data_IF_102954993537
#
_entry.id   IF_102954993537
#
_cell.length_a   1.000
_cell.length_b   1.000
_cell.length_c   1.000
_cell.angle_alpha   90.00
_cell.angle_beta   90.00
_cell.angle_gamma   90.00
#
_symmetry.space_group_name_H-M   'P 1'
#
loop_
_entity.id
_entity.type
_entity.pdbx_description
1 polymer ?
#
# COMPACT_ATOMS: atom_id res chain seq x y z
N UNK A 1 -6.53 14.57 -4.57
CA UNK A 1 -5.78 15.23 -5.58
C UNK A 1 -6.79 16.54 -5.08
N UNK A 2 -8.28 16.36 -6.20
CA UNK A 2 -8.66 17.53 -6.12
C UNK A 2 -9.94 17.85 -4.86
N UNK A 3 -9.76 17.37 -3.73
CA UNK A 3 -9.96 18.04 -2.56
C UNK A 3 -8.89 18.56 -1.89
N UNK A 4 -7.30 18.30 -2.36
CA UNK A 4 -6.53 19.22 -1.78
C UNK A 4 -6.15 20.39 -2.90
N UNK A 5 -6.72 20.79 -3.71
CA UNK A 5 -6.37 21.48 -4.40
C UNK A 5 -7.42 22.36 -4.83
N UNK A 6 -9.09 22.33 -4.04
CA UNK A 6 -10.08 22.99 -3.70
C UNK A 6 -9.38 23.43 -2.14
N UNK A 7 -9.06 22.90 -1.15
CA UNK A 7 -8.02 23.57 0.01
C UNK A 7 -7.27 24.28 -0.17
N UNK A 8 -6.59 24.60 -1.38
CA UNK A 8 -5.58 25.32 -1.17
C UNK A 8 -4.09 24.96 -0.83
N UNK A 9 -3.67 23.33 -0.61
CA UNK A 9 -3.03 22.98 0.12
C UNK A 9 -1.67 22.78 -1.05
N UNK A 10 -2.06 23.01 -2.49
CA UNK A 10 -0.97 23.04 -3.68
C UNK A 10 -1.11 21.51 -4.32
N UNK A 11 -0.11 21.63 -5.77
CA UNK A 11 0.15 20.49 -6.34
C UNK A 11 0.78 19.31 -5.67
N UNK A 12 1.91 19.33 -4.96
CA UNK A 12 2.42 17.80 -4.20
C UNK A 12 1.76 17.54 -3.13
N UNK A 13 0.62 18.41 -2.35
CA UNK A 13 -0.37 18.02 -1.31
C UNK A 13 -1.39 17.01 -2.14
N UNK A 14 -1.66 17.54 -3.33
CA UNK A 14 -2.84 17.19 -3.87
C UNK A 14 -2.47 15.50 -4.52
N UNK A 15 -1.42 15.36 -4.99
CA UNK A 15 -0.23 14.49 -5.52
C UNK A 15 -0.17 13.15 -3.98
N UNK A 16 0.15 13.71 -3.13
CA UNK A 16 0.48 13.19 -2.00
C UNK A 16 -1.17 12.40 -1.39
N UNK A 17 -2.14 13.53 -1.31
CA UNK A 17 -3.29 12.44 -0.87
C UNK A 17 -4.12 12.01 -2.04
N UNK A 18 -4.11 12.17 -3.25
CA UNK A 18 -4.17 10.70 -4.86
C UNK A 18 -3.40 9.52 -4.45
N UNK A 19 -2.00 9.94 -3.65
CA UNK A 19 -1.86 8.47 -3.71
C UNK A 19 -2.35 7.99 -2.36
N UNK A 20 -2.23 8.68 -0.95
CA UNK A 20 -2.67 7.95 0.14
C UNK A 20 -4.29 7.77 -0.23
N UNK A 21 -5.01 7.97 -0.94
CA UNK A 21 -6.17 7.85 -1.40
C UNK A 21 -6.53 6.41 -1.95
N UNK A 22 -5.51 6.65 -3.16
CA UNK A 22 -5.59 5.50 -4.08
C UNK A 22 -5.59 3.89 -3.27
N UNK A 23 -4.29 3.95 -2.73
CA UNK A 23 -3.68 2.21 -2.24
C UNK A 23 -4.75 1.61 -1.03
N UNK A 24 -5.16 0.28 -1.31
CA UNK A 24 -5.45 -0.17 -0.40
C UNK A 24 -4.80 -0.96 0.34
N UNK A 25 -4.86 -1.04 2.13
CA UNK A 25 -3.94 -2.06 2.44
C UNK A 25 -4.58 -3.43 2.04
N UNK A 26 -3.07 -4.04 1.69
CA UNK A 26 -2.74 -5.55 1.39
C UNK A 26 -3.13 -6.74 2.48
N UNK A 27 -2.36 -5.79 3.67
CA UNK A 27 -2.09 -6.28 5.19
C UNK A 27 -3.51 -6.55 5.64
N UNK A 28 -4.14 -5.63 6.12
CA UNK A 28 -5.86 -5.79 6.44
C UNK A 28 -6.60 -6.34 5.37
N UNK A 29 -6.62 -6.06 4.18
CA UNK A 29 -7.52 -7.14 2.85
C UNK A 29 -7.48 -8.11 3.58
N UNK A 30 -6.15 -9.01 3.45
CA UNK A 30 -5.79 -10.06 3.43
C UNK A 30 -6.35 -11.08 4.87
N UNK A 31 -6.42 -10.17 6.35
CA UNK A 31 -6.86 -10.64 6.98
C UNK A 31 -8.39 -10.39 7.07
N UNK A 32 -9.17 -9.70 6.77
CA UNK A 32 -10.53 -9.35 6.49
C UNK A 32 -10.76 -10.82 5.37
N UNK A 33 -10.29 -11.20 4.34
CA UNK A 33 -10.71 -12.12 3.51
C UNK A 33 -10.42 -13.69 4.35
N UNK A 34 -9.77 -13.72 5.13
CA UNK A 34 -8.95 -14.89 6.09
C UNK A 34 -10.19 -14.94 7.11
N UNK A 35 -10.43 -13.81 7.75
CA UNK A 35 -11.24 -13.89 8.82
C UNK A 35 -13.29 -14.24 8.45
N UNK A 36 -13.12 -13.89 7.77
CA UNK A 36 -14.59 -13.99 6.88
C UNK A 36 -14.77 -15.34 6.14
N UNK A 37 -13.30 -15.75 6.05
CA UNK A 37 -13.60 -17.25 5.24
C UNK A 37 -13.90 -16.99 3.84
N UNK A 38 -13.56 -16.35 3.25
CA UNK A 38 -13.68 -16.09 2.11
C UNK A 38 -12.55 -16.38 0.88
N UNK A 39 -11.34 -16.74 1.53
CA UNK A 39 -9.95 -16.75 0.92
C UNK A 39 -10.26 -17.73 -0.18
N UNK A 40 -10.95 -18.54 -0.44
CA UNK A 40 -11.54 -19.61 -1.81
C UNK A 40 -11.78 -19.25 -2.84
N UNK A 41 -12.74 -17.91 -2.22
CA UNK A 41 -13.92 -16.96 -3.48
C UNK A 41 -13.53 -16.92 -4.53
N UNK A 42 -14.48 -17.07 -5.57
CA UNK A 42 -14.08 -15.83 -6.88
C UNK A 42 -13.26 -14.50 -7.00
N UNK A 43 -14.23 -13.65 -5.67
CA UNK A 43 -14.73 -12.77 -5.57
C UNK A 43 -12.87 -12.20 -4.73
N UNK A 44 -12.39 -13.12 -4.24
CA UNK A 44 -11.33 -12.89 -2.72
C UNK A 44 -10.08 -12.65 -3.82
N UNK A 45 -9.96 -13.84 -5.13
CA UNK A 45 -9.01 -13.88 -6.32
C UNK A 45 -9.12 -12.34 -7.03
N UNK A 46 -10.20 -11.84 -7.53
CA UNK A 46 -10.55 -10.45 -8.17
C UNK A 46 -10.15 -9.38 -7.12
N UNK A 47 -10.37 -9.38 -5.98
CA UNK A 47 -9.80 -8.35 -5.23
C UNK A 47 -8.08 -8.45 -4.60
N UNK A 48 -7.20 -9.29 -4.93
CA UNK A 48 -5.76 -9.80 -4.57
C UNK A 48 -5.41 -9.10 -5.75
N UNK A 49 -5.87 -9.48 -6.81
CA UNK A 49 -5.47 -8.98 -8.30
C UNK A 49 -5.44 -7.05 -8.20
N UNK A 50 -6.25 -6.46 -7.68
CA UNK A 50 -6.50 -5.23 -7.57
C UNK A 50 -5.39 -4.60 -6.64
N UNK A 51 -5.11 -5.43 -5.78
CA UNK A 51 -4.04 -5.08 -4.60
C UNK A 51 -3.08 -5.00 -5.48
N UNK A 52 -2.72 -6.37 -5.88
CA UNK A 52 -1.17 -6.02 -6.97
C UNK A 52 -1.30 -5.61 -7.84
N UNK A 53 -2.09 -5.15 -8.46
CA UNK A 53 -2.03 -3.75 -9.42
C UNK A 53 -1.56 -2.44 -8.71
N UNK A 54 -2.54 -2.13 -7.81
CA UNK A 54 -2.45 -1.02 -6.32
C UNK A 54 -0.75 -0.90 -6.29
N UNK A 55 -0.49 -2.18 -5.76
CA UNK A 55 0.97 -1.69 -5.23
C UNK A 55 2.13 -2.01 -6.27
N UNK A 56 2.11 -2.01 -7.40
CA UNK A 56 2.80 -2.40 -8.65
C UNK A 56 2.59 -1.11 -9.07
N UNK A 57 1.52 -0.15 -8.79
CA UNK A 57 1.54 1.47 -9.08
C UNK A 57 2.35 2.33 -8.32
N UNK A 58 2.59 1.68 -7.17
CA UNK A 58 3.56 2.05 -6.41
C UNK A 58 4.81 2.74 -6.32
N UNK A 59 5.78 1.23 -7.25
CA UNK A 59 6.95 1.38 -7.77
C UNK A 59 7.23 2.36 -8.73
N UNK A 60 6.91 3.07 -9.51
CA UNK A 60 6.89 4.55 -10.39
C UNK A 60 6.66 5.22 -9.75
N UNK A 61 5.53 5.43 -8.46
CA UNK A 61 4.95 6.67 -7.85
C UNK A 61 5.74 7.41 -6.91
N UNK A 62 6.32 5.96 -6.13
CA UNK A 62 7.17 6.48 -4.79
C UNK A 62 8.48 7.27 -5.25
N UNK A 63 9.24 6.76 -5.67
CA UNK A 63 10.09 7.41 -6.53
C UNK A 63 9.78 9.18 -7.32
N UNK A 64 8.64 8.87 -7.87
CA UNK A 64 8.12 10.03 -8.52
C UNK A 64 7.54 11.48 -7.74
N UNK A 65 7.11 10.76 -6.71
CA UNK A 65 6.85 11.53 -5.84
C UNK A 65 8.06 12.20 -4.58
N UNK A 66 9.11 11.11 -4.51
CA UNK A 66 10.59 11.50 -3.82
C UNK A 66 11.20 12.48 -4.41
N UNK A 67 11.08 12.55 -5.93
CA UNK A 67 11.92 13.40 -6.75
C UNK A 67 11.78 14.56 -6.38
N UNK A 68 9.92 14.88 -6.31
CA UNK A 68 9.01 16.31 -5.99
C UNK A 68 9.31 16.95 -4.98
N UNK A 69 9.12 15.88 -3.95
CA UNK A 69 9.75 16.47 -2.73
C UNK A 69 10.87 17.16 -2.16
N UNK A 70 12.01 16.49 -3.06
CA UNK A 70 13.26 16.91 -2.96
C UNK A 70 13.63 18.25 -3.70
N UNK A 71 12.49 19.14 -4.16
CA UNK A 71 12.64 19.64 -4.78
C UNK A 71 13.69 19.79 -6.27
N UNK A 72 13.82 18.31 -7.02
CA UNK A 72 14.77 18.27 -8.26
C UNK A 72 14.03 19.05 -9.43
N UNK A 73 15.04 19.63 -10.11
CA UNK A 73 14.97 20.54 -11.04
C UNK A 73 13.76 19.60 -12.36
N UNK A 74 13.12 20.62 -12.64
CA UNK A 74 12.01 19.36 -13.66
C UNK A 74 13.21 17.97 -14.61
N UNK A 75 14.26 18.27 -15.28
CA UNK A 75 15.16 17.66 -15.65
C UNK A 75 15.77 16.89 -14.92
N UNK A 76 16.34 17.16 -13.46
CA UNK A 76 16.91 16.39 -12.54
C UNK A 76 15.60 15.03 -12.29
N UNK A 77 14.15 15.79 -11.65
CA UNK A 77 13.28 14.72 -11.59
C UNK A 77 12.56 13.86 -12.87
N UNK A 78 13.07 14.02 -13.82
CA UNK A 78 13.15 13.27 -15.08
C UNK A 78 14.02 12.48 -15.28
N UNK A 79 14.94 12.83 -14.73
CA UNK A 79 16.05 11.78 -14.98
C UNK A 79 15.44 10.42 -14.15
N UNK A 80 15.83 11.02 -12.64
CA UNK A 80 15.42 10.25 -11.22
C UNK A 80 14.15 9.72 -11.71
N UNK A 81 13.03 9.71 -12.34
CA UNK A 81 11.84 9.17 -12.66
C UNK A 81 12.55 8.41 -13.28
N UNK A 82 13.33 8.43 -14.68
CA UNK A 82 13.24 7.79 -15.46
C UNK A 82 14.17 6.52 -15.27
N UNK A 83 15.39 7.11 -14.25
CA UNK A 83 16.06 5.61 -13.64
C UNK A 83 15.21 5.15 -12.88
N UNK A 84 14.73 5.36 -12.26
CA UNK A 84 13.60 4.34 -11.31
C UNK A 84 12.48 3.65 -12.32
N UNK A 85 12.22 4.28 -12.93
CA UNK A 85 11.52 3.53 -14.16
C UNK A 85 12.06 2.24 -14.45
N UNK A 86 13.26 2.65 -15.14
CA UNK A 86 14.37 1.82 -16.00
C UNK A 86 14.73 0.53 -14.70
N UNK A 87 14.99 1.33 -13.49
CA UNK A 87 15.15 -0.02 -12.70
C UNK A 87 13.89 -1.09 -12.21
N UNK A 88 12.91 0.00 -12.41
CA UNK A 88 11.42 -0.87 -12.01
C UNK A 88 11.56 -2.00 -13.25
N UNK A 89 11.91 -1.44 -14.07
CA UNK A 89 11.20 -1.85 -15.35
C UNK A 89 12.22 -3.58 -15.46
N UNK A 90 13.64 -3.13 -15.33
CA UNK A 90 14.73 -3.96 -15.46
C UNK A 90 13.80 -4.74 -13.98
N UNK A 91 13.76 -4.71 -13.10
CA UNK A 91 14.04 -5.44 -11.86
C UNK A 91 12.54 -6.21 -11.97
N UNK A 92 10.96 -5.99 -12.88
CA UNK A 92 10.17 -6.33 -13.19
C UNK A 92 10.80 -7.46 -14.08
N UNK A 93 11.34 -7.53 -15.18
CA UNK A 93 11.89 -8.19 -16.21
C UNK A 93 12.25 -9.35 -15.56
N UNK A 94 13.92 -9.04 -14.78
CA UNK A 94 14.09 -9.93 -14.12
C UNK A 94 13.53 -10.79 -13.53
N UNK A 95 12.59 -10.36 -12.64
CA UNK A 95 11.59 -11.15 -12.01
C UNK A 95 10.65 -12.20 -12.53
N UNK A 96 10.10 -11.55 -13.83
CA UNK A 96 9.31 -12.44 -14.49
C UNK A 96 10.05 -13.65 -15.26
N UNK A 97 11.30 -13.15 -15.94
CA UNK A 97 11.84 -13.97 -16.21
C UNK A 97 12.91 -14.70 -15.58
N UNK A 98 13.21 -15.12 -14.46
CA UNK A 98 14.53 -14.97 -13.52
C UNK A 98 13.87 -16.75 -12.90
N UNK A 99 13.39 -17.15 -13.50
CA UNK A 99 12.41 -18.85 -13.20
C UNK A 99 13.95 -19.58 -12.71
N UNK A 100 15.21 -19.34 -13.13
CA UNK A 100 16.67 -20.09 -13.42
C UNK A 100 17.87 -19.67 -12.81
N UNK A 101 18.06 -18.66 -12.44
CA UNK A 101 19.50 -17.85 -11.32
C UNK A 101 19.52 -17.73 -10.40
N UNK A 102 18.53 -17.58 -9.59
CA UNK A 102 18.65 -16.54 -8.33
C UNK A 102 18.45 -17.41 -7.14
N UNK A 103 17.93 -19.02 -7.80
CA UNK A 103 17.92 -20.11 -6.88
C UNK A 103 19.34 -20.68 -6.65
N UNK A 104 20.30 -20.12 -6.60
CA UNK A 104 21.63 -21.02 -6.54
C UNK A 104 21.83 -20.25 -5.17
N UNK A 105 21.68 -18.65 -5.20
CA UNK A 105 22.14 -17.81 -4.24
C UNK A 105 21.23 -17.72 -2.78
N UNK A 106 19.70 -18.01 -3.25
CA UNK A 106 19.01 -17.89 -2.40
C UNK A 106 18.47 -19.54 -2.26
N UNK A 107 19.10 -20.48 -1.54
CA UNK A 107 18.66 -21.89 -1.43
C UNK A 107 17.09 -21.69 -0.56
N UNK A 108 15.94 -21.88 -1.29
CA UNK A 108 15.06 -22.00 0.27
C UNK A 108 15.15 -23.64 0.90
N UNK A 109 16.13 -23.98 0.42
CA UNK A 109 16.47 -25.56 1.78
C UNK A 109 16.84 -25.03 3.27
N UNK A 110 17.62 -24.06 3.06
CA UNK A 110 18.09 -23.04 4.03
C UNK A 110 17.69 -21.95 4.75
N UNK A 111 16.34 -22.10 5.48
CA UNK A 111 15.26 -21.08 5.47
C UNK A 111 15.99 -19.69 6.19
N UNK A 112 17.07 -20.16 7.15
CA UNK A 112 17.49 -19.02 8.01
C UNK A 112 18.69 -18.26 7.30
N UNK A 113 19.27 -18.82 6.69
CA UNK A 113 20.21 -18.12 5.60
C UNK A 113 19.21 -17.26 4.52
N UNK A 114 18.37 -17.87 3.95
CA UNK A 114 17.15 -17.13 3.17
C UNK A 114 17.04 -15.57 3.86
N UNK A 115 16.57 -15.67 5.15
CA UNK A 115 15.96 -14.78 5.59
C UNK A 115 16.98 -13.57 5.64
N UNK A 116 18.13 -14.15 6.12
CA UNK A 116 18.86 -13.13 6.47
C UNK A 116 19.33 -12.57 5.06
N UNK A 117 19.38 -13.13 4.19
CA UNK A 117 20.19 -12.89 2.76
C UNK A 117 18.92 -11.39 2.49
N UNK A 118 17.68 -12.05 2.70
CA UNK A 118 16.62 -11.42 1.98
C UNK A 118 16.41 -9.73 2.89
N UNK A 119 16.45 -10.17 3.99
CA UNK A 119 16.34 -9.08 4.96
C UNK A 119 17.59 -8.23 5.11
N UNK A 120 19.03 -8.43 4.74
CA UNK A 120 19.83 -8.14 4.93
C UNK A 120 19.99 -7.10 3.97
N UNK A 121 19.76 -8.02 2.43
CA UNK A 121 19.36 -7.15 1.07
C UNK A 121 18.35 -6.18 0.76
N UNK A 122 17.16 -6.42 1.88
CA UNK A 122 16.62 -5.23 1.76
C UNK A 122 17.04 -4.14 2.38
N UNK A 123 17.80 -4.12 3.67
CA UNK A 123 18.26 -3.13 4.55
C UNK A 123 19.47 -2.58 3.97
N UNK A 124 20.59 -3.32 3.14
CA UNK A 124 21.65 -2.49 2.49
C UNK A 124 21.09 -1.21 1.22
N UNK A 125 20.23 -2.14 0.43
CA UNK A 125 19.05 -1.07 -0.79
C UNK A 125 18.95 -0.33 -0.16
N UNK A 126 17.97 -0.40 1.28
CA UNK A 126 17.73 0.71 1.46
C UNK A 126 18.13 2.08 2.24
N UNK A 127 19.77 1.44 3.02
CA UNK A 127 20.80 2.25 3.10
C UNK A 127 21.79 3.02 2.14
N UNK A 128 21.68 2.41 1.21
CA UNK A 128 22.57 2.36 0.20
C UNK A 128 22.01 3.80 -0.35
N UNK A 129 20.32 3.39 -0.87
CA UNK A 129 19.15 4.31 -1.34
C UNK A 129 19.17 5.52 -0.56
N UNK A 130 19.32 5.56 0.68
CA UNK A 130 19.02 6.78 1.09
C UNK A 130 20.36 7.53 1.35
N UNK A 131 21.70 7.16 1.61
CA UNK A 131 22.70 7.95 1.39
C UNK A 131 23.09 8.19 0.00
N UNK A 132 22.29 8.06 -1.16
CA UNK A 132 22.39 8.44 -2.47
C UNK A 132 20.92 9.12 -2.60
N UNK A 133 20.09 9.49 -1.80
CA UNK A 133 19.62 11.03 -1.56
C UNK A 133 18.15 10.29 -2.07
N UNK A 134 17.60 8.57 -1.80
CA UNK A 134 16.72 8.05 -2.46
C UNK A 134 15.84 7.58 -1.44
N UNK A 135 14.45 7.35 -1.49
CA UNK A 135 13.47 6.63 -0.42
C UNK A 135 14.22 5.54 0.00
N UNK A 136 14.83 4.92 0.89
CA UNK A 136 14.93 3.48 1.53
C UNK A 136 13.96 2.35 1.92
N UNK A 137 12.73 3.35 1.76
CA UNK A 137 11.26 2.18 1.70
C UNK A 137 10.99 2.06 0.63
N UNK A 138 11.26 2.39 -0.95
CA UNK A 138 10.93 2.58 -2.00
C UNK A 138 12.01 1.28 -2.74
N UNK A 139 13.58 1.42 -1.77
CA UNK A 139 14.28 0.77 -3.00
C UNK A 139 14.04 -0.75 -1.81
N UNK A 140 13.55 -0.60 -0.50
CA UNK A 140 13.36 -2.45 -0.15
C UNK A 140 12.04 -2.55 -0.20
N UNK A 141 11.27 -1.90 -0.60
CA UNK A 141 9.62 -2.40 -1.80
C UNK A 141 9.97 -3.03 -3.39
N UNK A 142 11.11 -2.06 -3.18
CA UNK A 142 11.58 -2.99 -4.99
C UNK A 142 12.48 -3.83 -4.93
N UNK A 143 13.08 -4.50 -4.25
CA UNK A 143 13.81 -5.36 -3.55
C UNK A 143 12.94 -6.67 -3.63
N UNK A 144 11.52 -6.12 -2.41
CA UNK A 144 10.59 -7.26 -2.36
C UNK A 144 9.92 -7.70 -3.66
N UNK A 145 9.48 -6.40 -4.70
CA UNK A 145 8.97 -7.06 -6.34
C UNK A 145 10.27 -8.01 -6.80
N UNK A 146 11.60 -8.47 -6.09
CA UNK A 146 12.42 -9.12 -6.93
C UNK A 146 11.94 -10.62 -6.84
N UNK A 147 11.06 -11.10 -5.60
CA UNK A 147 10.85 -11.90 -5.10
C UNK A 147 9.56 -12.51 -5.39
N UNK A 148 10.00 -14.06 -6.41
CA UNK A 148 8.98 -14.52 -7.29
C UNK A 148 9.26 -16.55 -6.78
N UNK A 149 8.30 -16.67 -7.29
CA UNK A 149 7.95 -18.19 -7.14
C UNK A 149 8.07 -18.98 -5.52
N UNK A 150 8.90 -19.81 -5.54
CA UNK A 150 8.88 -20.60 -3.82
C UNK A 150 9.29 -19.63 -2.91
N UNK A 151 10.60 -18.92 -3.81
CA UNK A 151 11.41 -17.98 -2.66
C UNK A 151 10.67 -17.11 -1.49
N UNK A 152 9.48 -16.62 -2.70
CA UNK A 152 8.79 -15.13 -2.18
C UNK A 152 7.41 -16.07 -1.26
N UNK A 153 7.44 -17.21 -1.37
CA UNK A 153 6.32 -18.00 -0.83
C UNK A 153 7.11 -18.20 0.52
N UNK A 154 7.98 -18.56 0.95
CA UNK A 154 8.80 -19.21 2.13
C UNK A 154 8.86 -17.50 2.69
N UNK A 155 9.49 -16.73 2.26
CA UNK A 155 9.76 -15.68 2.70
C UNK A 155 8.45 -14.76 3.35
N UNK A 156 7.22 -14.76 2.83
CA UNK A 156 6.15 -14.40 3.08
C UNK A 156 5.48 -14.90 4.29
N UNK A 157 5.62 -16.45 4.21
CA UNK A 157 5.36 -17.27 5.28
C UNK A 157 6.19 -16.57 6.68
N UNK A 158 7.75 -16.68 6.31
CA UNK A 158 8.50 -16.52 7.67
C UNK A 158 8.48 -15.02 8.06
N UNK A 159 8.89 -13.99 7.26
CA UNK A 159 8.85 -12.83 7.13
C UNK A 159 7.91 -12.18 7.85
N UNK A 160 6.39 -12.75 7.71
CA UNK A 160 5.61 -12.38 8.06
C UNK A 160 4.79 -11.78 9.60
N UNK A 161 4.96 -12.77 10.57
CA UNK A 161 5.18 -11.93 11.84
C UNK A 161 6.32 -10.80 12.11
N UNK A 162 7.60 -10.83 11.93
CA UNK A 162 8.96 -9.84 11.66
C UNK A 162 7.56 -8.28 10.95
N UNK A 163 7.07 -8.10 9.72
CA UNK A 163 6.68 -7.47 8.93
C UNK A 163 5.43 -7.04 9.98
N UNK A 164 4.53 -7.76 11.03
CA UNK A 164 3.29 -7.54 11.91
C UNK A 164 3.38 -7.13 12.75
N UNK A 165 4.74 -7.61 13.64
CA UNK A 165 5.46 -6.60 14.50
C UNK A 165 6.17 -5.31 14.35
N UNK A 166 6.75 -5.12 13.19
CA UNK A 166 7.03 -4.08 12.73
C UNK A 166 6.65 -2.97 12.52
N UNK A 167 5.36 -3.39 11.55
CA UNK A 167 4.20 -2.17 10.89
C UNK A 167 3.44 -2.30 12.45
N UNK A 168 3.12 -2.96 13.45
CA UNK A 168 2.38 -2.27 15.15
C UNK A 168 3.17 -1.51 15.36
N UNK A 169 4.68 -1.60 15.42
CA UNK A 169 5.27 -0.32 15.73
C UNK A 169 5.65 0.58 15.29
N UNK A 170 5.54 0.57 13.43
CA UNK A 170 5.22 2.00 12.68
C UNK A 170 4.29 2.56 12.97
N UNK A 171 2.90 1.57 12.90
CA UNK A 171 1.87 2.34 13.11
C UNK A 171 1.86 3.27 14.57
N UNK A 172 1.94 2.32 15.94
CA UNK A 172 2.23 3.26 17.23
C UNK A 172 3.31 4.42 16.97
N UNK A 173 4.08 4.14 16.35
CA UNK A 173 4.97 5.16 16.84
C UNK A 173 4.56 6.96 15.65
N UNK A 174 4.01 6.17 14.77
CA UNK A 174 3.03 7.22 13.72
C UNK A 174 2.14 7.92 14.34
N UNK A 175 1.27 6.94 14.82
CA UNK A 175 0.23 7.67 15.75
C UNK A 175 0.66 8.62 16.96
N UNK A 176 1.48 8.12 17.76
CA UNK A 176 2.43 8.95 19.18
C UNK A 176 3.06 10.25 18.51
N UNK A 177 3.85 10.39 16.85
CA UNK A 177 3.95 11.21 16.49
C UNK A 177 3.21 12.35 16.18
N UNK A 178 1.94 11.88 15.93
CA UNK A 178 0.27 13.03 15.73
C UNK A 178 0.35 13.83 16.97
N UNK A 179 0.48 14.99 16.67
CA UNK A 179 -0.45 15.69 17.69
C UNK A 179 -1.99 15.82 17.79
N UNK A 180 -2.85 15.11 19.10
CA UNK A 180 -4.10 15.12 19.32
C UNK A 180 -4.85 16.50 18.16
N UNK A 181 -4.69 17.43 18.90
CA UNK A 181 -4.71 18.50 18.68
C UNK A 181 -5.09 18.90 17.11
N UNK A 182 -4.33 18.60 16.48
CA UNK A 182 -4.26 18.18 14.79
C UNK A 182 -5.30 17.41 13.70
N UNK A 183 -5.50 16.07 14.86
CA UNK A 183 -6.30 15.51 14.52
C UNK A 183 -8.01 16.24 14.51
N UNK A 184 -8.01 16.76 15.62
CA UNK A 184 -9.64 17.67 15.40
C UNK A 184 -9.48 18.71 14.17
N UNK A 185 -8.38 19.44 14.17
CA UNK A 185 -8.38 20.48 13.30
C UNK A 185 -8.71 19.78 11.73
N UNK A 186 -8.04 18.76 11.72
CA UNK A 186 -8.49 18.55 10.27
C UNK A 186 -9.23 17.25 9.64
N UNK A 187 -10.04 17.27 10.89
CA UNK A 187 -11.37 16.08 11.08
C UNK A 187 -12.26 16.44 9.96
N UNK A 188 -12.26 17.66 9.55
CA UNK A 188 -13.90 17.88 8.88
C UNK A 188 -12.93 17.43 7.13
N UNK A 189 -12.42 17.69 6.97
CA UNK A 189 -11.37 17.36 5.14
C UNK A 189 -11.00 15.97 5.28
N UNK A 190 -10.85 15.23 6.47
CA UNK A 190 -10.83 13.58 6.44
C UNK A 190 -12.29 13.11 6.44
N UNK A 191 -13.07 13.64 7.04
CA UNK A 191 -14.40 13.03 6.82
C UNK A 191 -15.08 13.29 4.93
N UNK A 192 -15.07 14.34 4.77
CA UNK A 192 -15.35 14.35 3.29
C UNK A 192 -14.54 13.27 2.07
N UNK A 193 -12.91 13.56 2.63
CA UNK A 193 -12.34 12.61 2.12
C UNK A 193 -12.52 10.77 2.12
N UNK A 194 -12.83 10.37 3.30
CA UNK A 194 -13.51 9.45 4.10
C UNK A 194 -14.73 9.07 2.74
N UNK A 195 -15.74 10.06 2.77
CA UNK A 195 -16.99 9.82 1.97
C UNK A 195 -16.31 9.38 0.65
N UNK A 196 -15.78 10.13 0.07
CA UNK A 196 -15.44 10.00 -1.55
C UNK A 196 -14.21 9.20 -1.51
N UNK A 197 -13.71 8.80 -0.87
CA UNK A 197 -12.51 7.67 -0.49
C UNK A 197 -13.33 6.14 -0.69
N UNK A 198 -14.34 5.93 0.46
CA UNK A 198 -14.80 4.79 0.30
C UNK A 198 -15.88 4.54 -0.80
N UNK A 199 -16.50 5.87 -1.97
CA UNK A 199 -17.26 5.53 -2.42
C UNK A 199 -16.83 5.14 -3.93
N UNK A 200 -15.21 5.69 -3.69
CA UNK A 200 -14.30 5.51 -4.64
C UNK A 200 -13.90 4.06 -4.60
N UNK A 201 -14.37 3.23 -3.66
CA UNK A 201 -13.50 1.63 -3.39
C UNK A 201 -14.74 1.01 -3.70
N UNK A 202 -15.92 1.41 -3.64
CA UNK A 202 -17.21 0.47 -3.86
C UNK A 202 -17.65 1.24 -5.65
N UNK A 203 -17.22 2.47 -6.24
CA UNK A 203 -17.61 1.85 -7.25
C UNK A 203 -16.25 1.04 -7.87
N UNK A 204 -15.03 1.10 -7.71
CA UNK A 204 -14.11 -0.45 -7.93
C UNK A 204 -14.90 -1.92 -7.44
N UNK A 205 -15.14 -1.78 -6.69
CA UNK A 205 -16.07 -2.95 -6.15
C UNK A 205 -16.99 -3.61 -6.79
N UNK A 206 -18.04 -2.44 -7.57
CA UNK A 206 -19.26 -2.33 -8.72
C UNK A 206 -18.25 -2.61 -9.94
N UNK A 207 -17.30 -2.34 -10.02
CA UNK A 207 -16.38 -2.86 -11.57
C UNK A 207 -16.00 -4.00 -11.64
N UNK A 208 -15.67 -4.70 -10.71
CA UNK A 208 -15.00 -6.39 -10.38
C UNK A 208 -16.00 -6.99 -10.12
N UNK A 209 -17.12 -6.89 -9.79
CA UNK A 209 -18.48 -7.51 -9.16
C UNK A 209 -19.67 -7.74 -10.23
N UNK A 210 -20.08 -6.83 -10.69
CA UNK A 210 -21.41 -6.73 -11.47
C UNK A 210 -21.63 -8.20 -12.76
N UNK A 211 -20.39 -8.47 -12.58
CA UNK A 211 -20.62 -9.37 -14.02
C UNK A 211 -21.29 -11.05 -12.57
N UNK A 212 -20.77 -11.20 -11.32
CA UNK A 212 -21.02 -11.64 -10.48
C UNK A 212 -22.57 -12.42 -10.33
N UNK A 213 -23.18 -13.74 -9.73
CA UNK A 213 -24.42 -13.80 -9.90
C UNK A 213 -25.14 -13.23 -8.03
N UNK A 214 -24.39 -12.70 -7.23
CA UNK A 214 -24.93 -12.17 -6.14
C UNK A 214 -24.52 -10.75 -6.15
N UNK A 215 -25.89 -10.02 -6.19
CA UNK A 215 -25.60 -8.48 -6.06
C UNK A 215 -25.14 -7.93 -5.08
N UNK A 216 -24.73 -8.52 -3.91
CA UNK A 216 -24.24 -8.30 -2.31
C UNK A 216 -22.72 -7.99 -2.81
N UNK A 217 -22.32 -8.68 -3.73
CA UNK A 217 -21.17 -9.09 -3.74
C UNK A 217 -20.00 -8.34 -4.57
N UNK A 218 -20.55 -6.60 -5.20
CA UNK A 218 -19.72 -5.12 -5.31
C UNK A 218 -19.77 -4.17 -4.13
N UNK A 219 -20.59 -4.56 -2.98
CA UNK A 219 -20.66 -4.08 -1.66
C UNK A 219 -19.56 -4.73 -0.95
N UNK A 220 -19.31 -5.97 -0.74
CA UNK A 220 -18.22 -6.67 -0.27
C UNK A 220 -16.91 -6.57 -0.80
N UNK A 221 -16.95 -6.55 -2.18
CA UNK A 221 -15.81 -5.89 -2.91
C UNK A 221 -14.99 -4.30 -2.37
N UNK A 222 -15.93 -3.22 -2.55
CA UNK A 222 -15.84 -2.54 -2.49
C UNK A 222 -15.49 -2.25 -0.58
N UNK A 223 -15.96 -3.39 0.37
CA UNK A 223 -15.34 -3.27 1.99
C UNK A 223 -14.34 -3.46 1.91
N UNK A 224 -13.92 -4.84 1.12
CA UNK A 224 -12.62 -5.03 1.31
C UNK A 224 -11.39 -4.58 0.75
N UNK A 225 -11.89 -3.70 -0.42
CA UNK A 225 -11.10 -2.30 -0.52
C UNK A 225 -10.80 -1.13 0.33
N UNK A 226 -11.57 -1.23 0.92
CA UNK A 226 -11.68 0.09 1.83
C UNK A 226 -10.58 0.91 2.38
N UNK A 227 -10.22 -0.30 2.91
CA UNK A 227 -9.33 -0.07 4.27
C UNK A 227 -7.86 0.49 3.41
N UNK A 228 -7.23 1.74 4.40
CA UNK A 228 -5.79 2.48 3.96
C UNK A 228 -4.99 1.64 5.29
N UNK A 229 -3.56 1.63 4.55
CA UNK A 229 -2.94 1.13 5.53
C UNK A 229 -1.23 1.48 5.20
N UNK A 230 -0.03 1.19 5.83
CA UNK A 230 1.48 1.37 5.65
C UNK A 230 1.69 2.38 4.63
N UNK A 231 1.32 2.03 3.64
CA UNK A 231 2.22 2.80 2.24
C UNK A 231 1.41 4.15 1.89
N UNK A 232 -0.05 3.89 2.63
CA UNK A 232 -0.54 5.64 2.63
C UNK A 232 -0.11 6.28 3.72
N UNK A 233 0.87 6.00 4.92
CA UNK A 233 1.41 6.57 6.16
C UNK A 233 2.92 6.51 5.53
N UNK A 234 3.30 5.61 4.91
CA UNK A 234 4.84 6.21 4.42
C UNK A 234 4.65 7.75 3.23
N UNK A 235 3.52 6.99 2.30
CA UNK A 235 3.16 8.65 1.57
C UNK A 235 3.26 9.86 2.49
N UNK A 236 2.31 9.45 3.40
CA UNK A 236 2.10 10.85 4.58
C UNK A 236 3.67 11.28 4.95
N UNK A 237 4.40 10.31 5.21
CA UNK A 237 5.66 10.58 5.78
C UNK A 237 6.85 10.79 5.04
N UNK A 238 6.59 10.95 3.37
CA UNK A 238 7.55 11.13 2.72
C UNK A 238 7.68 12.92 2.31
N UNK A 239 5.98 12.99 2.39
CA UNK A 239 5.62 14.47 1.21
C UNK A 239 5.42 15.39 3.01
N UNK A 240 5.19 14.86 4.02
CA UNK A 240 4.80 16.21 5.35
C UNK A 240 5.78 16.70 5.28
N UNK A 241 7.22 16.58 5.54
CA UNK A 241 8.22 17.56 5.92
C UNK A 241 8.11 18.69 5.26
N UNK A 242 8.07 18.33 3.73
CA UNK A 242 8.21 19.70 2.31
C UNK A 242 6.42 20.17 2.57
N UNK A 243 4.71 19.72 2.73
CA UNK A 243 3.55 20.31 2.51
C UNK A 243 3.55 20.67 3.73
N UNK A 244 3.75 22.11 4.06
CA UNK A 244 3.32 23.01 5.49
C UNK A 244 2.19 23.28 5.61
N UNK A 245 1.33 23.34 4.63
CA UNK A 245 -0.07 23.72 4.02
C UNK A 245 -1.22 23.10 5.03
N UNK A 246 -0.86 21.93 5.64
CA UNK A 246 -1.82 21.04 6.40
C UNK A 246 -0.94 19.68 6.87
N UNK A 247 -1.32 19.52 8.39
CA UNK A 247 -0.87 17.95 8.66
C UNK A 247 -1.20 16.87 7.95
N UNK A 248 -0.75 16.51 6.77
CA UNK A 248 -0.34 15.35 5.90
C UNK A 248 -0.40 14.05 7.24
N UNK A 249 -0.16 14.05 8.17
CA UNK A 249 0.02 12.73 8.93
C UNK A 249 -1.00 12.48 10.29
N UNK A 250 -1.40 13.57 9.84
CA UNK A 250 -2.56 14.33 10.65
C UNK A 250 -4.19 13.20 9.82
N UNK A 251 -3.97 13.92 8.60
CA UNK A 251 -5.39 13.61 7.53
C UNK A 251 -4.87 11.94 7.69
N UNK A 252 -4.00 11.53 7.27
CA UNK A 252 -3.48 10.06 6.90
C UNK A 252 -3.71 9.03 8.05
N UNK A 253 -3.28 9.67 9.21
CA UNK A 253 -4.03 8.81 10.20
C UNK A 253 -5.31 8.82 10.59
N UNK A 254 -6.05 9.77 10.70
CA UNK A 254 -7.09 9.71 10.66
C UNK A 254 -8.29 8.57 9.70
N UNK A 255 -7.90 9.21 8.36
CA UNK A 255 -8.19 8.62 6.72
C UNK A 255 -8.02 7.05 7.13
N UNK A 256 -6.97 6.12 7.36
CA UNK A 256 -6.52 4.95 7.38
C UNK A 256 -7.32 4.38 8.77
N UNK A 257 -7.48 4.59 9.73
CA UNK A 257 -8.27 4.60 11.18
C UNK A 257 -9.64 4.49 10.80
N UNK A 258 -10.13 5.42 10.27
CA UNK A 258 -12.02 5.16 9.91
C UNK A 258 -12.25 4.38 8.23
N UNK A 259 -11.36 4.71 7.70
CA UNK A 259 -11.60 3.60 6.61
C UNK A 259 -11.56 2.01 6.90
N UNK A 260 -10.56 1.60 8.39
CA UNK A 260 -10.15 0.11 8.32
C UNK A 260 -11.32 0.12 9.35
N UNK A 261 -12.04 0.83 10.16
CA UNK A 261 -13.57 0.71 10.74
C UNK A 261 -14.56 0.55 9.74
N UNK A 262 -14.90 1.34 8.36
CA UNK A 262 -15.84 1.24 7.97
C UNK A 262 -15.71 -0.55 6.87
N UNK A 263 -14.47 -0.55 6.65
CA UNK A 263 -14.26 -1.86 5.93
C UNK A 263 -14.96 -3.07 6.44
N UNK A 264 -13.93 -3.14 7.76
CA UNK A 264 -14.72 -3.84 8.99
C UNK A 264 -15.94 -3.96 9.08
N UNK A 265 -16.68 -3.02 9.77
CA UNK A 265 -17.65 -2.57 9.94
C UNK A 265 -19.21 -3.31 8.58
N UNK A 266 -18.94 -2.74 7.31
CA UNK A 266 -19.61 -3.16 6.23
C UNK A 266 -19.36 -4.62 5.73
N UNK A 267 -18.35 -5.51 5.91
CA UNK A 267 -18.00 -6.32 5.84
C UNK A 267 -18.54 -7.61 7.26
N UNK A 268 -18.98 -7.17 8.08
CA UNK A 268 -19.19 -7.78 9.00
C UNK A 268 -20.99 -7.61 8.98
N UNK A 269 -21.54 -6.89 8.79
CA UNK A 269 -22.70 -6.58 8.40
C UNK A 269 -23.59 -7.01 7.75
N UNK A 270 -22.65 -6.85 5.91
CA UNK A 270 -22.89 -7.40 4.91
C UNK A 270 -22.90 -9.31 5.33
N UNK A 271 -24.61 -9.91 4.73
CA UNK A 271 -24.60 -11.15 4.20
C UNK A 271 -25.00 -11.78 3.68
N UNK A 272 -24.00 -12.53 2.59
CA UNK A 272 -24.06 -12.87 0.99
C UNK A 272 -24.44 -14.08 1.25
N UNK A 273 -24.85 -14.84 -0.01
CA UNK A 273 -25.12 -16.18 -0.31
C UNK A 273 -24.25 -17.46 0.18
N UNK A 274 -23.22 -16.64 -0.06
CA UNK A 274 -22.01 -17.91 -0.05
C UNK A 274 -22.05 -18.10 1.63
N UNK A 275 -22.12 -16.94 2.22
CA UNK A 275 -22.39 -17.19 3.80
C UNK A 275 -23.38 -17.85 4.45
N UNK A 276 -24.10 -18.54 3.43
CA UNK A 276 -25.64 -19.20 3.92
C UNK A 276 -25.32 -20.67 3.33
N UNK A 277 -24.50 -21.06 2.27
CA UNK A 277 -24.07 -22.29 2.18
C UNK A 277 -22.90 -22.78 2.53
N UNK A 278 -21.55 -22.10 2.82
CA UNK A 278 -20.61 -22.56 4.12
C UNK A 278 -21.31 -22.91 5.98
N UNK A 279 -22.34 -23.46 6.22
CA UNK A 279 -22.81 -23.77 7.63
C UNK A 279 -23.37 -25.47 7.13
#
# INVERSE_FOLDING_TARGET
>A
AALALLFGWGPLAALALGGISYVSSSGITSELIRESGWRRSELSRRIVTILVFEDLALAPYLPLLTSLVLGLSAVAGLISVSIALIITGIILIISYRGKAQWSRILNPDVPSALLLTVFGSALLAAGVADLAGFSGAVAAFLVGLLLTGEVANTVRGRLGSLRDLFAAIFFLFFGLSTNFSDLVEVFPAVAVLVVFGVAGKFAVGWWIAKDMNDKSMWVRAGAFLTPRGEFSMVIAALAGPVVLSVSLQAITLSYVFLTAIIGSLVIRFIRSGFDRESK
#
